data_IF_676170643095
#
_entry.id   IF_676170643095
#
_cell.length_a   1.000
_cell.length_b   1.000
_cell.length_c   1.000
_cell.angle_alpha   90.00
_cell.angle_beta   90.00
_cell.angle_gamma   90.00
#
_symmetry.space_group_name_H-M   'P 1'
#
loop_
_entity.id
_entity.type
_entity.pdbx_description
1 polymer ?
#
# COMPACT_ATOMS: atom_id res chain seq x y z
N UNK A 1 -38.40 -6.98 4.08
CA UNK A 1 -37.54 -7.05 5.29
C UNK A 1 -36.01 -6.19 4.95
N UNK A 2 -36.25 -4.99 6.07
CA UNK A 2 -34.53 -4.15 5.50
C UNK A 2 -33.65 -4.98 5.99
N UNK A 3 -32.73 -4.67 4.80
CA UNK A 3 -31.43 -5.85 5.03
C UNK A 3 -30.85 -4.80 6.15
N UNK A 4 -30.48 -5.95 6.88
CA UNK A 4 -29.58 -5.61 8.56
C UNK A 4 -28.15 -5.49 7.85
N UNK A 5 -27.57 -5.53 6.63
CA UNK A 5 -26.09 -5.45 6.48
C UNK A 5 -25.73 -5.23 5.34
N UNK A 6 -24.44 -4.46 5.38
CA UNK A 6 -24.15 -4.75 3.68
C UNK A 6 -23.13 -5.62 2.95
N UNK A 7 -23.77 -6.09 2.31
CA UNK A 7 -23.08 -7.61 1.31
C UNK A 7 -21.34 -6.62 0.93
N UNK A 8 -20.46 -7.11 1.13
CA UNK A 8 -19.22 -6.68 0.42
C UNK A 8 -18.53 -7.40 -0.30
N UNK A 9 -19.01 -8.42 -1.97
CA UNK A 9 -17.98 -9.23 -2.45
C UNK A 9 -17.05 -9.05 -2.94
N UNK A 10 -15.81 -9.49 -2.34
CA UNK A 10 -14.31 -9.40 -2.83
C UNK A 10 -13.79 -10.18 -3.98
N UNK A 11 -13.32 -9.74 -4.58
CA UNK A 11 -12.01 -10.46 -5.75
C UNK A 11 -10.93 -9.77 -6.13
N UNK A 12 -9.83 -11.01 -5.49
CA UNK A 12 -8.38 -10.77 -6.26
C UNK A 12 -8.27 -10.33 -7.75
N UNK A 13 -7.68 -9.27 -8.40
CA UNK A 13 -7.12 -9.77 -9.74
C UNK A 13 -5.54 -9.36 -10.05
N UNK A 14 -5.27 -10.00 -10.94
CA UNK A 14 -4.04 -9.79 -11.35
C UNK A 14 -2.96 -8.66 -11.10
N UNK A 15 -3.90 -7.94 -11.89
CA UNK A 15 -2.87 -6.49 -11.51
C UNK A 15 -3.72 -5.19 -10.04
N UNK A 16 -4.78 -5.56 -9.25
CA UNK A 16 -5.41 -5.16 -8.33
C UNK A 16 -4.74 -6.14 -7.07
N UNK A 17 -4.77 -5.27 -6.04
CA UNK A 17 -4.91 -6.28 -4.70
C UNK A 17 -6.58 -6.93 -4.38
N UNK A 18 -7.45 -6.01 -4.35
CA UNK A 18 -8.44 -6.37 -5.08
C UNK A 18 -9.26 -5.88 -5.60
N UNK A 19 -10.64 -5.86 -6.32
CA UNK A 19 -11.86 -5.24 -6.71
C UNK A 19 -13.09 -5.71 -5.52
N UNK A 20 -14.37 -4.90 -5.49
CA UNK A 20 -15.06 -5.55 -4.29
C UNK A 20 -16.69 -5.23 -4.89
N UNK A 21 -17.31 -5.66 -4.76
CA UNK A 21 -18.74 -4.73 -5.13
C UNK A 21 -19.93 -4.88 -4.23
N UNK A 22 -20.31 -4.28 -3.52
CA UNK A 22 -21.07 -3.14 -2.70
C UNK A 22 -22.39 -3.28 -2.86
N UNK A 23 -23.38 -4.22 -2.45
CA UNK A 23 -25.05 -3.68 -2.83
C UNK A 23 -25.65 -3.66 -1.74
N UNK A 24 -25.97 -2.30 -2.32
CA UNK A 24 -26.67 -1.47 -1.36
C UNK A 24 -28.60 -2.14 -1.66
N UNK A 25 -28.87 -1.86 -2.79
CA UNK A 25 -30.23 -2.44 -3.02
C UNK A 25 -30.19 -3.44 -4.39
N UNK A 26 -30.66 -3.98 -4.48
CA UNK A 26 -30.87 -5.21 -5.92
C UNK A 26 -29.92 -4.44 -7.47
N UNK A 27 -31.02 -3.26 -7.73
CA UNK A 27 -30.42 -2.59 -9.01
C UNK A 27 -29.42 -1.39 -8.44
N UNK A 28 -28.67 -1.35 -6.98
CA UNK A 28 -27.86 -0.05 -6.37
C UNK A 28 -26.38 -0.74 -6.27
N UNK A 29 -25.24 -0.99 -7.05
CA UNK A 29 -24.09 -1.65 -6.96
C UNK A 29 -23.09 -0.68 -6.92
N UNK A 30 -22.42 -0.44 -6.05
CA UNK A 30 -20.75 -0.06 -6.29
C UNK A 30 -19.68 -0.41 -5.94
N UNK A 31 -18.83 -0.32 -6.85
CA UNK A 31 -17.86 -1.14 -7.24
C UNK A 31 -16.57 -0.30 -6.65
N UNK A 32 -15.54 -1.03 -5.88
CA UNK A 32 -14.63 -0.48 -5.26
C UNK A 32 -13.44 -1.10 -5.80
N UNK A 33 -12.35 -0.72 -5.58
CA UNK A 33 -10.92 -1.49 -5.77
C UNK A 33 -9.39 -0.72 -5.23
N UNK A 34 -8.59 -1.27 -5.06
CA UNK A 34 -7.26 -1.63 -4.69
C UNK A 34 -6.40 -1.58 -5.65
N UNK A 35 -5.56 -0.85 -6.53
CA UNK A 35 -4.68 -1.55 -7.40
C UNK A 35 -2.99 -1.52 -6.56
N UNK A 36 -2.28 -2.29 -7.09
CA UNK A 36 -0.64 -2.61 -6.44
C UNK A 36 -0.33 -1.44 -6.32
N UNK A 37 -0.10 -0.54 -7.52
CA UNK A 37 0.11 0.72 -7.44
C UNK A 37 -0.57 1.76 -6.81
N UNK A 38 -1.77 1.75 -5.95
CA UNK A 38 -1.79 2.37 -4.83
C UNK A 38 -1.56 1.79 -3.14
N UNK A 39 -1.40 0.43 -3.09
CA UNK A 39 -0.77 0.15 -2.25
C UNK A 39 0.61 0.53 -2.18
N UNK A 40 1.06 0.75 -2.86
CA UNK A 40 2.98 0.86 -3.28
C UNK A 40 3.05 2.63 -2.50
N UNK A 41 1.60 3.58 -3.03
CA UNK A 41 1.38 4.66 -2.58
C UNK A 41 1.39 5.20 -1.78
N UNK A 42 -0.05 4.15 -0.82
CA UNK A 42 -0.20 4.52 0.75
C UNK A 42 0.73 3.89 1.38
N UNK A 43 1.71 2.66 1.30
CA UNK A 43 3.20 2.35 1.66
C UNK A 43 3.87 3.58 2.08
N UNK A 44 4.09 4.35 0.89
CA UNK A 44 4.75 5.77 0.99
C UNK A 44 6.30 4.89 0.42
N UNK A 45 6.48 4.17 -0.81
CA UNK A 45 7.16 3.18 -1.24
C UNK A 45 8.12 4.32 -1.87
N UNK A 46 7.83 4.62 -2.84
CA UNK A 46 8.65 5.80 -3.74
C UNK A 46 9.30 6.50 -2.99
N UNK A 47 8.55 7.36 -2.45
CA UNK A 47 9.31 8.71 -1.27
C UNK A 47 10.14 7.73 -0.81
N UNK A 48 10.12 7.17 0.04
CA UNK A 48 11.25 6.60 0.91
C UNK A 48 12.38 6.35 0.06
N UNK A 49 12.04 5.45 -0.71
CA UNK A 49 12.90 4.55 -2.08
C UNK A 49 13.95 5.86 -2.39
N UNK A 50 13.35 7.19 -3.11
CA UNK A 50 14.09 8.07 -3.02
C UNK A 50 14.93 8.75 -2.33
N UNK A 51 14.64 8.86 -0.88
CA UNK A 51 15.26 9.36 0.72
C UNK A 51 16.67 8.64 0.60
N UNK A 52 16.36 6.99 0.48
CA UNK A 52 17.54 6.22 0.60
C UNK A 52 18.23 6.06 -0.78
N UNK A 53 18.20 6.56 -1.53
CA UNK A 53 18.95 6.69 -2.70
C UNK A 53 19.61 7.93 -2.76
N UNK A 54 18.77 8.79 -2.15
CA UNK A 54 19.68 10.47 -2.22
C UNK A 54 21.07 10.05 -0.65
N UNK A 55 20.67 9.13 0.33
CA UNK A 55 21.12 8.96 1.46
C UNK A 55 22.39 8.31 1.14
N UNK A 56 22.11 7.08 0.05
CA UNK A 56 23.15 6.31 -0.26
C UNK A 56 24.29 7.18 -0.98
N UNK A 57 23.78 8.00 -1.97
CA UNK A 57 24.66 8.95 -1.96
C UNK A 57 25.94 9.65 -1.58
N UNK A 58 25.00 9.96 -0.82
CA UNK A 58 25.71 11.15 0.62
C UNK A 58 26.82 10.16 1.17
N UNK A 59 26.29 9.10 1.55
CA UNK A 59 26.88 8.51 2.15
C UNK A 59 28.53 7.73 1.17
N UNK A 60 28.35 7.89 0.37
CA UNK A 60 29.28 7.10 -0.54
C UNK A 60 29.02 5.97 -1.19
N UNK A 61 27.53 5.44 -0.48
CA UNK A 61 27.34 3.99 -0.86
C UNK A 61 27.14 3.77 -1.64
N UNK A 62 26.33 4.35 -2.76
CA UNK A 62 26.24 3.90 -4.02
C UNK A 62 27.59 3.44 -5.27
N UNK A 63 28.11 4.53 -4.76
CA UNK A 63 29.54 4.41 -5.90
C UNK A 63 30.19 2.94 -5.48
N UNK A 64 30.25 2.65 -4.05
CA UNK A 64 30.68 1.06 -3.35
C UNK A 64 29.69 0.11 -4.39
N UNK A 65 28.39 0.46 -4.03
CA UNK A 65 28.01 -0.89 -4.90
C UNK A 65 27.97 -1.13 -5.98
N UNK A 66 28.11 0.03 -6.89
CA UNK A 66 28.18 0.42 -8.30
C UNK A 66 29.96 -0.66 -8.81
N UNK A 67 30.39 -0.49 -7.61
CA UNK A 67 31.79 -1.48 -8.12
C UNK A 67 32.09 -2.51 -7.83
N UNK A 68 30.78 -3.55 -7.23
CA UNK A 68 31.42 -4.54 -6.50
C UNK A 68 31.52 -5.40 -7.46
N UNK A 69 32.71 -6.31 -7.66
CA UNK A 69 32.61 -7.58 -8.83
C UNK A 69 31.66 -8.91 -8.40
N UNK A 70 30.97 -9.43 -9.52
CA UNK A 70 29.96 -10.02 -9.46
C UNK A 70 30.96 -11.49 -8.67
N UNK A 71 29.60 -12.01 -8.06
CA UNK A 71 29.59 -12.83 -6.96
C UNK A 71 29.94 -14.80 -7.80
N UNK A 72 28.74 -14.25 -9.04
CA UNK A 72 28.67 -15.79 -9.95
C UNK A 72 29.84 -16.16 -10.82
N UNK A 73 31.34 -16.74 -10.45
CA UNK A 73 31.89 -16.88 -11.15
C UNK A 73 32.50 -17.97 -10.50
N UNK A 74 33.08 -19.29 -11.05
CA UNK A 74 33.68 -20.34 -11.11
C UNK A 74 35.37 -19.89 -10.50
N UNK A 75 35.74 -18.68 -11.40
CA UNK A 75 37.60 -17.87 -11.52
C UNK A 75 37.59 -17.53 -9.87
N UNK A 76 38.47 -18.30 -9.41
CA UNK A 76 39.71 -18.15 -8.00
C UNK A 76 40.17 -16.99 -7.77
N UNK A 77 40.35 -16.15 -8.83
CA UNK A 77 40.99 -15.06 -8.94
C UNK A 77 39.64 -14.03 -8.83
N UNK A 78 39.05 -13.87 -9.60
CA UNK A 78 37.77 -13.04 -9.53
C UNK A 78 36.54 -12.87 -8.30
N UNK A 79 36.85 -14.35 -7.27
CA UNK A 79 36.03 -14.80 -6.40
C UNK A 79 36.99 -13.85 -5.09
N UNK A 80 38.46 -14.18 -5.31
CA UNK A 80 39.12 -13.37 -4.51
C UNK A 80 39.10 -12.04 -4.45
N UNK A 81 38.90 -11.38 -5.53
CA UNK A 81 38.87 -10.19 -6.18
C UNK A 81 37.22 -9.28 -5.44
N UNK A 82 36.18 -10.37 -5.11
CA UNK A 82 34.79 -10.12 -5.14
C UNK A 82 34.97 -9.84 -3.05
N UNK A 83 35.57 -11.11 -2.88
CA UNK A 83 35.89 -10.66 -1.45
C UNK A 83 36.48 -9.78 -0.72
N UNK A 84 37.65 -9.58 -1.33
CA UNK A 84 38.64 -8.53 -0.78
C UNK A 84 38.26 -7.18 -1.01
N UNK A 85 36.92 -6.90 -2.27
CA UNK A 85 36.46 -5.99 -2.25
C UNK A 85 35.59 -5.56 -1.11
N UNK A 86 34.43 -6.64 -0.95
CA UNK A 86 33.62 -6.94 0.60
C UNK A 86 34.15 -6.79 1.75
N UNK A 87 35.26 -7.22 1.89
CA UNK A 87 36.02 -6.80 3.41
C UNK A 87 36.38 -5.53 3.84
N UNK A 88 36.98 -5.12 2.29
CA UNK A 88 37.53 -3.41 2.16
C UNK A 88 36.19 -2.13 2.39
N UNK A 89 35.35 -2.32 1.92
CA UNK A 89 34.47 -1.79 2.75
C UNK A 89 33.18 -2.29 3.22
N UNK A 90 33.23 -3.27 4.12
CA UNK A 90 32.43 -4.09 5.13
C UNK A 90 31.74 -2.97 6.33
N UNK A 91 32.70 -1.98 6.80
CA UNK A 91 32.53 -1.15 7.63
C UNK A 91 31.39 0.06 7.14
N UNK A 92 32.00 0.51 5.97
CA UNK A 92 30.97 1.49 5.79
C UNK A 92 29.44 1.29 5.10
N UNK A 93 29.19 -0.01 4.25
CA UNK A 93 28.51 -1.13 4.15
C UNK A 93 27.14 -1.25 5.53
N UNK A 94 27.98 -1.67 6.56
CA UNK A 94 27.57 -2.02 8.10
C UNK A 94 26.98 -0.79 8.55
N UNK A 95 27.62 0.35 8.85
CA UNK A 95 27.67 1.62 9.14
C UNK A 95 26.07 1.76 8.40
N UNK A 96 25.64 1.57 6.98
CA UNK A 96 24.60 2.07 6.21
C UNK A 96 23.52 1.28 6.42
N UNK A 97 23.91 0.21 6.09
CA UNK A 97 22.48 -0.87 6.15
C UNK A 97 21.97 -1.18 7.94
N UNK A 98 23.09 -0.99 9.02
CA UNK A 98 22.64 -1.16 10.25
C UNK A 98 21.89 -0.25 11.00
N UNK A 99 22.83 0.93 10.34
CA UNK A 99 22.05 2.52 11.78
C UNK A 99 21.75 3.03 10.89
N UNK A 100 22.28 4.01 9.56
CA UNK A 100 21.45 4.95 8.44
C UNK A 100 20.31 4.71 8.37
N UNK A 101 20.68 3.20 7.70
CA UNK A 101 19.50 2.86 7.07
C UNK A 101 17.69 2.47 7.89
N UNK A 102 18.24 2.08 9.41
CA UNK A 102 17.51 1.68 10.02
C UNK A 102 16.07 2.67 10.44
N UNK A 103 16.05 3.71 10.20
CA UNK A 103 14.67 4.47 10.43
C UNK A 103 13.74 3.86 8.98
N UNK A 104 14.22 4.12 8.00
CA UNK A 104 13.88 3.53 6.78
C UNK A 104 13.21 2.40 6.80
N UNK A 105 13.61 0.78 7.45
CA UNK A 105 12.94 -0.02 7.52
C UNK A 105 11.87 0.19 8.59
N UNK A 106 11.70 1.08 9.71
CA UNK A 106 10.63 1.16 10.40
C UNK A 106 9.60 2.01 10.14
N UNK A 107 9.88 3.23 8.75
CA UNK A 107 9.20 3.19 8.20
C UNK A 107 8.48 2.23 6.69
N UNK A 108 8.96 1.41 6.47
CA UNK A 108 8.28 0.30 5.51
C UNK A 108 7.46 -0.23 6.31
N UNK A 109 7.49 -0.46 7.75
CA UNK A 109 6.86 -1.15 8.51
C UNK A 109 5.53 -0.60 8.45
N UNK A 110 5.64 0.68 8.89
CA UNK A 110 4.93 1.41 9.54
C UNK A 110 3.90 2.14 8.21
N UNK A 111 4.44 2.07 7.18
CA UNK A 111 3.92 2.45 5.66
C UNK A 111 3.19 1.53 5.34
N UNK A 112 3.67 0.22 5.48
CA UNK A 112 2.95 -1.14 5.40
C UNK A 112 1.66 -1.10 5.86
N UNK A 113 1.76 -0.89 7.23
CA UNK A 113 0.56 -0.95 8.40
C UNK A 113 -0.67 -0.25 7.80
N UNK A 114 -0.04 1.22 7.68
CA UNK A 114 -1.07 2.38 6.98
C UNK A 114 -1.62 1.75 5.66
N UNK A 115 -0.69 0.99 4.49
CA UNK A 115 -1.22 0.78 3.55
C UNK A 115 -2.52 0.00 3.62
N UNK A 116 -2.28 -1.45 4.90
CA UNK A 116 -3.06 -2.51 4.97
C UNK A 116 -4.48 -1.86 5.82
N UNK A 117 -4.07 -0.77 6.63
CA UNK A 117 -5.81 -0.15 7.21
C UNK A 117 -6.08 0.68 6.01
N UNK A 118 -5.82 1.37 5.18
CA UNK A 118 -6.17 2.25 4.14
C UNK A 118 -6.95 0.84 3.44
N UNK A 119 -6.70 -0.26 2.91
CA UNK A 119 -6.82 -1.45 2.23
C UNK A 119 -8.62 -1.65 3.02
N UNK A 120 -8.21 -1.96 3.65
CA UNK A 120 -9.67 -2.28 4.59
C UNK A 120 -10.71 -0.95 4.87
N UNK A 121 -9.95 -0.08 4.68
CA UNK A 121 -11.29 0.84 4.95
C UNK A 121 -11.47 1.48 3.74
N UNK A 122 -10.93 1.19 2.63
CA UNK A 122 -11.87 1.13 0.81
C UNK A 122 -13.00 0.14 0.92
N UNK A 123 -13.19 -0.59 1.79
CA UNK A 123 -13.81 -1.55 1.77
C UNK A 123 -14.64 -1.56 2.96
N UNK A 124 -14.53 -1.01 3.67
CA UNK A 124 -15.67 -0.43 4.66
C UNK A 124 -16.18 0.98 5.19
N UNK A 125 -16.20 1.41 4.04
CA UNK A 125 -16.55 2.74 3.80
C UNK A 125 -15.90 4.16 4.43
N UNK A 126 -14.62 3.47 4.81
CA UNK A 126 -14.22 4.04 5.85
C UNK A 126 -12.70 5.27 4.84
N UNK A 127 -12.28 4.66 3.55
CA UNK A 127 -11.23 5.37 3.09
C UNK A 127 -11.32 6.36 2.31
N UNK A 128 -10.48 7.37 1.91
CA UNK A 128 -10.18 8.49 1.16
C UNK A 128 -10.08 8.39 -0.18
N UNK A 129 -10.00 7.32 -0.66
CA UNK A 129 -10.28 7.12 -2.04
C UNK A 129 -11.49 7.86 -2.57
N UNK A 130 -12.86 6.54 -1.93
CA UNK A 130 -13.89 6.94 -2.58
C UNK A 130 -14.81 8.04 -1.32
N UNK A 131 -14.55 8.48 -0.38
CA UNK A 131 -15.33 8.75 0.45
C UNK A 131 -14.81 10.52 0.44
N UNK A 132 -15.63 11.32 0.13
CA UNK A 132 -14.98 12.63 -1.00
C UNK A 132 -15.12 13.42 0.16
N UNK A 133 -15.74 13.48 1.42
CA UNK A 133 -15.92 14.22 2.99
C UNK A 133 -14.49 13.81 3.47
N UNK A 134 -14.12 12.60 3.28
CA UNK A 134 -13.00 12.29 4.01
C UNK A 134 -11.65 13.13 3.35
N UNK A 135 -11.59 13.34 2.20
CA UNK A 135 -10.55 13.48 0.94
C UNK A 135 -10.49 14.92 1.40
N UNK A 136 -11.40 15.83 1.30
CA UNK A 136 -11.36 16.82 1.66
C UNK A 136 -11.04 17.49 2.50
N UNK A 137 -11.34 16.95 3.87
CA UNK A 137 -11.14 17.24 5.07
C UNK A 137 -8.97 17.12 5.16
N UNK A 138 -8.70 16.11 4.73
CA UNK A 138 -7.46 15.52 4.75
C UNK A 138 -6.87 16.64 3.91
N UNK A 139 -7.22 17.32 2.35
CA UNK A 139 -6.31 18.00 1.88
C UNK A 139 -6.43 19.61 2.68
N UNK A 140 -7.49 19.54 3.14
CA UNK A 140 -7.75 21.29 3.96
C UNK A 140 -7.01 21.28 4.92
N UNK A 141 -6.68 19.92 5.71
CA UNK A 141 -5.40 20.14 7.14
C UNK A 141 -3.93 19.74 6.08
N UNK A 142 -3.76 19.25 5.23
CA UNK A 142 -2.10 19.35 4.52
C UNK A 142 -2.45 20.89 3.99
N UNK A 143 -3.44 21.53 3.33
CA UNK A 143 -3.45 22.80 2.59
C UNK A 143 -3.06 23.79 4.22
N UNK A 144 -3.51 23.51 5.45
CA UNK A 144 -3.38 23.93 6.92
C UNK A 144 -1.74 24.35 7.21
N UNK A 145 -1.48 22.60 7.39
CA UNK A 145 -0.19 22.50 7.45
C UNK A 145 0.90 22.76 6.48
N UNK A 146 1.07 23.48 5.02
CA UNK A 146 1.86 23.71 4.34
C UNK A 146 1.68 25.51 4.72
N UNK A 147 0.77 25.78 5.09
CA UNK A 147 0.40 27.74 5.50
C UNK A 147 1.34 27.79 6.87
N UNK A 148 1.37 27.12 7.97
CA UNK A 148 2.19 27.07 9.10
C UNK A 148 3.40 26.96 8.79
N UNK A 149 4.27 25.94 7.72
CA UNK A 149 5.40 25.78 7.39
C UNK A 149 5.83 26.63 6.34
N UNK A 150 5.14 27.39 5.93
CA UNK A 150 5.22 28.84 4.86
C UNK A 150 5.58 29.65 6.07
N UNK A 151 4.65 30.00 7.12
CA UNK A 151 4.91 30.88 8.26
C UNK A 151 5.93 30.79 8.80
N UNK A 152 6.50 29.79 9.33
CA UNK A 152 7.33 29.42 9.78
C UNK A 152 8.91 29.70 9.21
N UNK A 153 8.90 29.49 7.77
CA UNK A 153 9.99 29.48 7.08
C UNK A 153 9.48 30.94 6.58
N UNK A 154 9.45 32.05 6.49
CA UNK A 154 8.89 33.47 6.27
C UNK A 154 9.81 33.91 7.00
N UNK A 155 9.69 33.81 8.34
CA UNK A 155 10.49 34.11 9.11
C UNK A 155 12.17 33.77 9.14
N UNK A 156 12.64 33.05 8.45
CA UNK A 156 14.01 32.32 7.67
C UNK A 156 14.16 32.76 6.35
N UNK A 157 13.16 32.93 5.18
CA UNK A 157 13.48 33.01 4.47
C UNK A 157 12.29 33.84 2.84
N UNK A 158 13.05 34.55 2.60
CA UNK A 158 12.57 35.46 1.38
C UNK A 158 12.67 34.22 -0.09
N UNK A 159 11.57 34.57 -0.60
CA UNK A 159 11.81 34.33 -2.18
C UNK A 159 11.22 32.75 -2.41
N UNK A 160 10.93 32.75 -3.63
CA UNK A 160 10.14 31.47 -4.79
C UNK A 160 9.38 30.65 -4.48
N UNK A 161 8.41 31.38 -5.83
CA UNK A 161 7.28 31.13 -5.82
C UNK A 161 7.07 29.60 -6.73
N UNK A 162 5.94 28.48 -6.79
CA UNK A 162 6.02 27.45 -7.28
C UNK A 162 4.70 27.72 -8.08
N UNK A 163 4.72 27.60 -9.45
CA UNK A 163 2.84 27.23 -9.83
C UNK A 163 2.61 25.99 -10.05
N UNK A 164 1.93 24.98 -9.03
CA UNK A 164 1.89 23.61 -9.26
C UNK A 164 0.23 23.71 -9.72
N UNK A 165 -0.45 23.11 -10.78
CA UNK A 165 -1.83 22.62 -11.41
C UNK A 165 -1.95 21.55 -11.41
N UNK A 166 -3.14 20.58 -10.60
CA UNK A 166 -3.61 19.54 -10.33
C UNK A 166 -3.63 18.92 -11.66
N UNK A 167 -3.15 17.59 -11.95
CA UNK A 167 -3.92 16.65 -12.87
C UNK A 167 -4.51 15.74 -11.85
N UNK A 168 -5.72 15.81 -12.82
CA UNK A 168 -6.96 14.53 -12.59
C UNK A 168 -6.74 13.51 -13.15
N UNK A 169 -6.99 13.06 -12.25
CA UNK A 169 -7.21 11.26 -12.50
C UNK A 169 -8.06 10.51 -13.24
N UNK A 170 -8.65 10.71 -14.20
CA UNK A 170 -9.34 9.83 -15.33
C UNK A 170 -9.57 8.29 -14.54
N UNK A 171 -9.94 8.22 -13.22
CA UNK A 171 -11.06 7.27 -12.89
C UNK A 171 -12.27 7.55 -12.80
N UNK A 172 -13.63 7.02 -13.45
CA UNK A 172 -14.71 7.32 -12.99
C UNK A 172 -14.87 6.56 -12.17
N UNK A 173 -14.72 6.42 -10.52
CA UNK A 173 -15.57 5.20 -9.44
C UNK A 173 -17.05 5.76 -9.52
N UNK A 174 -17.98 4.82 -9.19
CA UNK A 174 -19.17 4.70 -8.70
C UNK A 174 -19.31 5.76 -7.44
N UNK A 175 -20.70 6.50 -7.77
CA UNK A 175 -20.81 7.10 -6.52
C UNK A 175 -20.62 6.74 -4.88
N UNK A 176 -19.87 7.11 -4.25
CA UNK A 176 -19.58 6.79 -3.34
C UNK A 176 -20.95 6.59 -2.47
N UNK A 177 -21.80 5.82 -1.29
CA UNK A 177 -22.56 6.08 -0.72
C UNK A 177 -22.66 5.65 0.66
N UNK A 178 -23.01 6.26 1.69
CA UNK A 178 -22.46 6.08 3.36
C UNK A 178 -23.48 5.72 3.61
N UNK A 179 -23.40 4.36 4.24
CA UNK A 179 -24.25 3.43 5.17
C UNK A 179 -23.96 3.16 6.47
N UNK A 180 -25.22 3.35 6.99
CA UNK A 180 -24.76 3.37 8.65
C UNK A 180 -24.80 1.43 9.46
N UNK A 181 -25.16 0.98 7.85
CA UNK A 181 -25.33 -1.18 8.04
C UNK A 181 -24.05 -1.22 8.15
N UNK A 182 -23.85 -2.59 9.38
CA UNK A 182 -22.51 -2.95 9.43
C UNK A 182 -22.32 -3.72 7.93
N UNK A 183 -21.33 -3.65 7.23
CA UNK A 183 -20.28 -4.44 6.32
C UNK A 183 -20.10 -5.76 6.47
N UNK A 184 -20.72 -6.89 6.09
CA UNK A 184 -20.61 -7.72 5.76
C UNK A 184 -19.31 -8.36 4.89
N UNK A 185 -18.54 -8.54 4.89
CA UNK A 185 -17.12 -8.77 3.94
C UNK A 185 -17.22 -10.49 3.49
N UNK A 186 -17.36 -10.80 2.37
CA UNK A 186 -17.88 -12.50 2.06
C UNK A 186 -16.23 -12.48 1.41
N UNK A 187 -15.40 -13.52 2.06
CA UNK A 187 -14.46 -14.15 0.87
C UNK A 187 -14.92 -15.50 0.51
N UNK A 188 -14.55 -15.64 -0.71
CA UNK A 188 -14.76 -17.10 -1.42
C UNK A 188 -13.48 -17.97 -0.57
N UNK A 189 -13.42 -19.59 -0.82
CA UNK A 189 -12.45 -20.05 0.06
C UNK A 189 -11.07 -20.38 -1.12
N UNK A 190 -11.26 -19.57 -2.44
CA UNK A 190 -10.08 -19.54 -3.13
C UNK A 190 -9.34 -18.45 -3.46
N UNK A 191 -9.66 -17.87 -2.24
CA UNK A 191 -8.33 -16.49 -1.41
C UNK A 191 -7.89 -17.38 -0.36
N UNK A 192 -8.23 -18.51 0.33
CA UNK A 192 -7.54 -19.26 1.63
C UNK A 192 -6.02 -19.53 1.25
N UNK A 193 -5.26 -19.55 2.34
CA UNK A 193 -3.97 -19.65 1.89
C UNK A 193 -3.22 -19.57 1.00
N UNK A 194 -3.60 -19.06 -0.30
CA UNK A 194 -2.67 -18.12 -1.14
C UNK A 194 -1.50 -17.62 -1.00
N UNK A 195 -1.16 -17.42 0.46
CA UNK A 195 -0.11 -16.67 0.84
C UNK A 195 1.56 -16.72 -0.16
N UNK A 196 1.30 -17.86 -0.29
CA UNK A 196 2.98 -18.30 -1.16
C UNK A 196 3.00 -19.16 -2.13
N UNK A 197 1.42 -18.79 -2.88
CA UNK A 197 1.23 -19.29 -4.49
C UNK A 197 1.82 -18.00 -5.13
N UNK A 198 2.51 -17.76 -5.62
CA UNK A 198 3.66 -16.63 -6.87
C UNK A 198 2.51 -16.78 -7.84
N UNK A 199 1.04 -16.31 -8.29
CA UNK A 199 0.74 -16.22 -9.26
C UNK A 199 1.76 -15.54 -10.13
N UNK A 200 1.75 -15.98 -11.29
CA UNK A 200 2.54 -14.77 -12.25
C UNK A 200 1.73 -13.50 -12.54
N UNK A 201 2.34 -12.52 -12.12
CA UNK A 201 1.60 -11.37 -12.17
C UNK A 201 1.20 -10.87 -10.74
N UNK A 202 0.95 -11.53 -10.02
CA UNK A 202 0.38 -11.43 -8.71
C UNK A 202 1.18 -10.90 -7.55
N UNK A 203 0.63 -10.29 -6.90
CA UNK A 203 1.61 -9.74 -5.30
C UNK A 203 0.98 -11.11 -4.32
N UNK A 204 1.73 -11.90 -4.17
CA UNK A 204 1.60 -12.93 -3.22
C UNK A 204 1.04 -12.61 -1.78
N UNK A 205 -0.41 -12.72 -1.17
CA UNK A 205 -0.30 -13.23 0.36
C UNK A 205 -1.18 -11.41 0.66
N UNK A 206 -1.60 -10.56 -0.89
CA UNK A 206 -2.05 -9.34 -0.08
C UNK A 206 -3.41 -9.86 0.10
N UNK A 207 -4.30 -10.86 -0.40
CA UNK A 207 -5.47 -10.90 0.22
C UNK A 207 -5.42 -11.63 2.03
N UNK A 208 -4.68 -11.81 1.72
CA UNK A 208 -4.58 -12.76 3.99
C UNK A 208 -4.01 -11.35 4.17
N UNK A 209 -3.96 -10.50 4.03
CA UNK A 209 -3.11 -8.59 4.56
C UNK A 209 -4.57 -8.24 5.11
N UNK A 210 -5.13 -8.45 4.05
CA UNK A 210 -6.78 -7.66 3.85
C UNK A 210 -7.31 -8.57 4.67
N UNK A 211 -7.98 -9.57 4.95
CA UNK A 211 -8.34 -10.70 5.24
C UNK A 211 -7.84 -10.43 7.14
N UNK A 212 -6.79 -10.15 7.72
CA UNK A 212 -5.90 -10.11 8.80
C UNK A 212 -6.75 -8.86 9.09
N UNK A 213 -6.14 -7.91 8.83
CA UNK A 213 -7.11 -6.46 9.03
C UNK A 213 -8.19 -6.35 9.54
N UNK A 214 -9.34 -7.03 8.80
CA UNK A 214 -10.40 -7.08 8.95
C UNK A 214 -11.01 -7.54 9.43
N UNK A 215 -10.69 -8.68 10.50
CA UNK A 215 -10.60 -9.80 11.52
C UNK A 215 -10.17 -8.71 12.99
N UNK A 216 -9.37 -8.07 12.84
CA UNK A 216 -9.46 -7.31 14.12
C UNK A 216 -10.53 -6.17 14.14
N UNK A 217 -11.01 -5.59 13.06
CA UNK A 217 -12.45 -4.97 12.64
C UNK A 217 -13.30 -5.12 13.51
N UNK A 218 -13.66 -7.30 12.85
CA UNK A 218 -14.32 -7.67 13.51
C UNK A 218 -14.52 -7.83 14.62
N UNK A 219 -13.42 -8.10 15.03
CA UNK A 219 -13.25 -8.25 16.83
C UNK A 219 -13.68 -7.09 17.70
N UNK A 220 -13.76 -5.68 16.91
CA UNK A 220 -14.12 -4.19 17.10
C UNK A 220 -15.59 -3.83 16.66
N UNK A 221 -16.11 -4.99 16.94
CA UNK A 221 -17.75 -4.68 16.11
C UNK A 221 -17.95 -4.11 14.96
N UNK A 222 -17.55 -3.27 14.36
CA UNK A 222 -17.25 -2.52 12.95
C UNK A 222 -17.20 -3.15 11.60
N UNK A 223 -17.24 -4.36 11.33
CA UNK A 223 -17.45 -5.34 10.49
C UNK A 223 -17.49 -6.73 10.55
N UNK A 224 -18.43 -7.12 9.85
CA UNK A 224 -18.70 -9.04 9.71
C UNK A 224 -17.95 -9.52 8.59
N UNK A 225 -17.60 -11.01 8.66
CA UNK A 225 -16.27 -11.35 8.13
C UNK A 225 -17.03 -13.29 7.79
N UNK A 226 -17.21 -13.50 6.54
CA UNK A 226 -17.92 -14.93 6.02
C UNK A 226 -17.04 -15.32 5.40
N UNK A 227 -16.87 -16.35 5.26
CA UNK A 227 -15.96 -17.34 4.42
C UNK A 227 -17.13 -18.02 3.50
N UNK A 228 -17.21 -18.47 2.42
CA UNK A 228 -18.02 -19.36 1.59
C UNK A 228 -17.24 -20.10 0.51
N UNK A 229 -17.45 -21.20 0.64
CA UNK A 229 -16.91 -22.89 -0.15
C UNK A 229 -17.19 -21.86 -1.13
N UNK A 230 -16.55 -21.66 -2.37
CA UNK A 230 -16.92 -21.87 -3.48
C UNK A 230 -16.73 -22.66 -4.54
N UNK A 231 -17.08 -23.99 -4.01
CA UNK A 231 -17.75 -25.24 -5.00
C UNK A 231 -18.67 -25.07 -5.85
N UNK A 232 -18.09 -24.91 -7.25
CA UNK A 232 -19.25 -24.54 -8.57
C UNK A 232 -19.66 -23.52 -8.49
N UNK A 233 -19.16 -22.51 -7.87
CA UNK A 233 -19.69 -20.82 -7.74
C UNK A 233 -19.86 -20.36 -9.07
N UNK A 234 -18.61 -20.45 -9.54
CA UNK A 234 -18.46 -20.41 -11.61
C UNK A 234 -19.60 -20.99 -12.15
N UNK A 235 -20.30 -22.07 -12.09
CA UNK A 235 -21.00 -22.93 -12.47
C UNK A 235 -22.78 -22.14 -12.34
N UNK A 236 -23.09 -22.06 -11.18
CA UNK A 236 -23.98 -21.60 -10.72
C UNK A 236 -24.47 -20.10 -11.45
N UNK A 237 -25.74 -20.43 -12.49
CA UNK A 237 -25.91 -19.44 -13.46
C UNK A 237 -27.01 -18.66 -12.88
N UNK A 238 -26.79 -17.61 -12.06
CA UNK A 238 -27.92 -16.43 -11.49
C UNK A 238 -28.77 -16.02 -12.33
#
# INVERSE_FOLDING_TARGET
MEELFLPVAVDPGRKTVFTATITHSEDRKEYRSCSSKERRSFAGVDRRTQKVLKLKKASGVEGIESQIPTPKTIDLDRMKQHIGYMLNNIESLFRFYNFLSAPFRFYAYQGTQRANAEMANILLNDGKKYNKSKRRKTNRNKRRKRKRRKSRSQEHAQTSTSNYVPKESNHKSSKFEASAKVPVVVFGDGLKNKENIPMKGQLSGTSGVVQRSLYQRSKQLTAAIVQINEYNTSKVRN
#
